data_IF_088098777018
#
_entry.id   IF_088098777018
#
_cell.length_a   1.000
_cell.length_b   1.000
_cell.length_c   1.000
_cell.angle_alpha   90.00
_cell.angle_beta   90.00
_cell.angle_gamma   90.00
#
_symmetry.space_group_name_H-M   'P 1'
#
loop_
_entity.id
_entity.type
_entity.pdbx_description
1 polymer ?
#
# COMPACT_ATOMS: atom_id res chain seq x y z
N UNK A 1 -0.52 -18.79 21.69
CA UNK A 1 0.57 -18.15 21.08
C UNK A 1 0.56 -18.03 19.71
N UNK A 2 0.06 -19.15 18.62
CA UNK A 2 -0.04 -19.37 17.28
C UNK A 2 -0.69 -18.43 16.53
N UNK A 3 -1.42 -17.71 16.72
CA UNK A 3 -2.67 -17.00 16.31
C UNK A 3 -1.85 -15.78 15.43
N UNK A 4 -1.23 -15.21 16.75
CA UNK A 4 -0.25 -14.32 16.00
C UNK A 4 0.95 -14.52 14.94
N UNK A 5 1.10 -15.26 14.66
CA UNK A 5 2.11 -15.21 13.46
C UNK A 5 0.98 -15.31 12.65
N UNK A 6 0.24 -15.87 12.17
CA UNK A 6 -1.12 -15.59 11.14
C UNK A 6 -1.33 -14.40 10.76
N UNK A 7 -1.97 -13.93 12.34
CA UNK A 7 -1.89 -12.26 11.88
C UNK A 7 -1.27 -11.81 11.10
N UNK A 8 0.24 -11.37 11.79
CA UNK A 8 1.66 -11.07 11.54
C UNK A 8 1.93 -11.06 9.86
N UNK A 9 1.65 -12.64 9.33
CA UNK A 9 2.18 -12.79 7.93
C UNK A 9 0.78 -12.15 6.76
N UNK A 10 -0.28 -12.06 7.28
CA UNK A 10 -1.43 -11.61 6.59
C UNK A 10 -1.10 -10.23 6.32
N UNK A 11 -0.74 -9.24 7.53
CA UNK A 11 -0.51 -8.25 7.24
C UNK A 11 0.84 -7.99 6.39
N UNK A 12 1.69 -8.40 6.57
CA UNK A 12 2.74 -8.16 5.86
C UNK A 12 2.76 -8.69 4.69
N UNK A 13 1.85 -9.55 4.26
CA UNK A 13 1.36 -9.86 2.68
C UNK A 13 0.73 -8.53 1.89
N UNK A 14 -0.51 -8.44 2.93
CA UNK A 14 -1.00 -7.16 3.21
C UNK A 14 -0.14 -5.69 2.04
N UNK A 15 0.28 -5.23 3.47
CA UNK A 15 1.39 -4.16 3.09
C UNK A 15 1.91 -4.36 1.89
N UNK A 16 2.86 -5.44 1.23
CA UNK A 16 3.38 -6.03 0.45
C UNK A 16 2.94 -5.94 -1.36
N UNK A 17 1.59 -6.63 -1.10
CA UNK A 17 0.86 -6.38 -2.23
C UNK A 17 -0.23 -5.01 -2.14
N UNK A 18 -0.39 -4.43 -1.55
CA UNK A 18 -0.82 -2.49 -1.71
C UNK A 18 -0.38 -1.79 -2.14
N UNK A 19 1.41 -1.45 -1.92
CA UNK A 19 2.90 -1.57 -2.18
C UNK A 19 2.68 -1.33 -3.86
N UNK A 20 3.20 -2.55 -4.11
CA UNK A 20 2.89 -3.49 -5.42
C UNK A 20 1.57 -2.68 -6.02
N UNK A 21 0.36 -2.90 -5.97
CA UNK A 21 -0.48 -2.62 -6.58
C UNK A 21 -0.05 -0.26 -6.66
N UNK A 22 0.14 0.30 -5.59
CA UNK A 22 0.30 1.27 -5.91
C UNK A 22 1.44 1.78 -6.85
N UNK A 23 2.19 0.93 -6.81
CA UNK A 23 3.40 1.16 -7.35
C UNK A 23 3.42 0.94 -9.17
N UNK A 24 2.62 -0.17 -9.41
CA UNK A 24 1.79 -0.36 -10.65
C UNK A 24 0.67 0.51 -10.81
N UNK A 25 -0.12 1.53 -10.27
CA UNK A 25 -1.12 2.21 -10.45
C UNK A 25 -0.15 3.50 -10.65
N UNK A 26 0.53 4.15 -10.21
CA UNK A 26 1.71 5.23 -10.45
C UNK A 26 2.83 5.07 -11.61
N UNK A 27 2.99 4.02 -11.56
CA UNK A 27 3.64 4.23 -13.37
C UNK A 27 2.77 3.90 -14.49
N UNK A 28 1.73 3.88 -14.23
CA UNK A 28 0.76 3.73 -15.17
C UNK A 28 0.44 5.58 -15.92
N UNK A 29 0.26 5.98 -14.55
CA UNK A 29 0.04 7.61 -15.04
C UNK A 29 1.45 7.89 -15.58
N UNK A 30 1.32 9.00 -16.44
CA UNK A 30 2.20 9.49 -17.29
C UNK A 30 2.76 10.64 -16.44
N UNK A 31 3.97 10.21 -15.74
CA UNK A 31 3.99 11.15 -14.59
C UNK A 31 5.42 12.19 -15.28
N UNK A 32 5.59 11.39 -16.51
CA UNK A 32 6.86 12.22 -17.65
C UNK A 32 6.20 13.52 -18.72
N UNK A 33 4.46 13.73 -18.42
CA UNK A 33 4.16 14.99 -18.92
C UNK A 33 4.07 15.91 -18.03
N UNK A 34 4.15 15.44 -16.70
CA UNK A 34 4.03 16.41 -15.71
C UNK A 34 5.44 17.29 -15.03
N UNK A 35 6.41 16.28 -14.92
CA UNK A 35 7.87 16.42 -15.06
C UNK A 35 8.90 16.67 -16.39
N UNK A 36 9.34 17.94 -16.38
CA UNK A 36 10.67 18.52 -17.06
C UNK A 36 11.33 17.51 -17.06
N UNK A 37 12.29 16.62 -18.18
CA UNK A 37 13.08 15.33 -18.31
C UNK A 37 14.45 15.59 -17.92
N UNK A 38 14.64 16.63 -17.19
CA UNK A 38 16.31 16.78 -16.88
C UNK A 38 16.38 16.16 -15.48
N UNK A 39 15.37 15.77 -14.43
CA UNK A 39 15.82 14.39 -13.60
C UNK A 39 14.78 13.47 -13.53
N UNK A 40 15.37 12.54 -14.42
CA UNK A 40 14.35 11.04 -14.67
C UNK A 40 14.83 10.43 -13.21
N UNK A 41 15.87 10.01 -12.56
CA UNK A 41 15.91 9.59 -11.68
C UNK A 41 15.92 9.77 -10.26
N UNK A 42 15.30 11.55 -9.57
CA UNK A 42 14.90 11.46 -8.62
C UNK A 42 12.61 11.32 -8.61
N UNK A 43 12.73 11.78 -10.44
CA UNK A 43 11.48 11.46 -10.56
C UNK A 43 11.08 9.52 -9.87
N UNK A 44 11.93 8.61 -10.43
CA UNK A 44 11.66 7.55 -10.50
C UNK A 44 11.73 7.14 -8.59
N UNK A 45 13.03 7.37 -8.27
CA UNK A 45 13.05 7.66 -6.18
C UNK A 45 11.62 8.02 -5.92
N UNK A 46 11.34 9.13 -5.98
CA UNK A 46 10.20 10.14 -5.92
C UNK A 46 8.39 8.93 -5.85
N UNK A 47 8.25 8.35 -6.81
CA UNK A 47 7.45 7.02 -7.38
C UNK A 47 7.33 6.04 -6.31
N UNK A 48 8.62 5.46 -6.25
CA UNK A 48 8.88 4.55 -5.78
C UNK A 48 8.32 4.66 -3.62
N UNK A 49 8.90 6.15 -3.16
CA UNK A 49 8.70 6.47 -1.88
C UNK A 49 7.43 6.42 -1.85
N UNK A 50 6.35 7.11 -2.68
CA UNK A 50 5.15 7.80 -2.84
C UNK A 50 4.32 6.13 -2.71
N UNK A 51 4.98 5.11 -3.65
CA UNK A 51 4.31 3.86 -4.05
C UNK A 51 4.28 3.33 -2.35
N UNK A 52 5.74 3.54 -1.59
CA UNK A 52 5.66 3.00 -0.42
C UNK A 52 4.51 3.62 0.48
N UNK A 53 4.25 5.17 0.56
CA UNK A 53 3.05 5.36 1.22
C UNK A 53 1.97 5.14 0.99
N UNK A 54 1.76 5.87 -0.10
CA UNK A 54 0.31 5.29 -0.67
C UNK A 54 -0.74 3.61 -0.50
N UNK A 55 0.73 2.45 -0.32
CA UNK A 55 0.26 1.37 -0.35
C UNK A 55 0.06 0.87 1.15
N UNK A 56 1.11 1.59 2.32
CA UNK A 56 0.90 1.94 3.48
C UNK A 56 -0.10 1.88 3.91
N UNK A 57 -0.61 3.19 3.20
CA UNK A 57 -1.97 3.76 4.10
C UNK A 57 -2.88 2.77 3.74
N UNK A 58 -2.80 2.73 2.05
CA UNK A 58 -3.99 1.77 1.61
C UNK A 58 -4.18 0.08 2.19
N UNK A 59 -3.47 -0.52 2.65
CA UNK A 59 -3.25 -1.46 3.34
C UNK A 59 -3.46 -1.60 4.82
N UNK A 60 -3.23 -0.44 5.47
CA UNK A 60 -3.76 -0.15 6.94
C UNK A 60 -5.34 -0.05 6.80
N UNK A 61 -5.86 1.37 5.82
CA UNK A 61 -7.26 1.23 5.82
C UNK A 61 -8.26 -0.30 5.35
N UNK A 62 -7.31 -0.94 4.76
CA UNK A 62 -7.96 -2.51 4.30
C UNK A 62 -8.16 -3.40 5.39
N UNK A 63 -7.04 -3.49 6.28
CA UNK A 63 -7.00 -4.64 7.47
C UNK A 63 -7.62 -3.32 8.61
N UNK A 64 -7.91 -2.47 8.61
CA UNK A 64 -9.14 -1.69 9.63
C UNK A 64 -10.30 -2.06 9.27
N UNK A 65 -10.78 -2.16 7.85
CA UNK A 65 -12.06 -2.21 8.13
C UNK A 65 -12.53 -3.64 8.04
N UNK A 66 -11.49 -5.04 7.78
CA UNK A 66 -12.01 -5.76 8.59
C UNK A 66 -12.06 -5.82 9.44
N UNK A 67 -11.07 -5.47 10.60
CA UNK A 67 -11.39 -5.44 11.83
C UNK A 67 -12.39 -4.57 12.65
N UNK A 68 -13.23 -3.09 11.59
CA UNK A 68 -14.32 -3.26 11.95
C UNK A 68 -15.34 -3.77 11.65
N UNK A 69 -15.22 -4.55 10.61
CA UNK A 69 -16.33 -5.34 10.10
C UNK A 69 -16.53 -6.44 11.13
N UNK A 70 -15.35 -7.00 11.50
CA UNK A 70 -15.14 -8.48 12.70
C UNK A 70 -15.77 -7.99 13.89
N UNK A 71 -15.40 -6.67 14.27
CA UNK A 71 -16.16 -6.09 15.46
C UNK A 71 -17.28 -6.15 15.69
N UNK A 72 -17.70 -5.78 14.68
CA UNK A 72 -19.28 -5.80 14.47
C UNK A 72 -20.17 -6.46 14.20
N UNK A 73 -19.60 -7.70 13.51
CA UNK A 73 -20.42 -9.04 13.83
C UNK A 73 -20.22 -10.01 15.16
N UNK A 74 -19.08 -9.34 15.99
CA UNK A 74 -18.86 -10.38 17.05
C UNK A 74 -19.73 -9.46 18.23
N UNK A 75 -20.16 -8.16 17.77
CA UNK A 75 -20.95 -7.23 18.80
C UNK A 75 -22.64 -7.56 18.72
N UNK A 76 -23.25 -8.25 17.69
CA UNK A 76 -24.24 -8.91 17.59
C UNK A 76 -24.12 -10.46 17.73
#
# INVERSE_FOLDING_TARGET
MQVYGIDAILRIVSHLAFIYLAFWSLRSLRIETFFRPMHNTQIRMAIVLFSIFLGYTASNFFLEVIALCRNLFVSL
#
